data_IF_799179011287
#
_entry.id   IF_799179011287
#
_cell.length_a   1.000
_cell.length_b   1.000
_cell.length_c   1.000
_cell.angle_alpha   90.00
_cell.angle_beta   90.00
_cell.angle_gamma   90.00
#
_symmetry.space_group_name_H-M   'P 1'
#
loop_
_entity.id
_entity.type
_entity.pdbx_description
1 polymer ?
#
# COMPACT_ATOMS: atom_id res chain seq x y z
N UNK A 1 -22.60 -65.10 17.01
CA UNK A 1 -22.58 -63.73 17.38
C UNK A 1 -21.28 -63.11 17.86
N UNK A 2 -20.80 -63.30 16.98
CA UNK A 2 -18.82 -62.25 17.40
C UNK A 2 -17.80 -62.33 16.25
N UNK A 3 -17.98 -62.20 15.08
CA UNK A 3 -17.54 -62.12 13.99
C UNK A 3 -17.71 -61.09 12.99
N UNK A 4 -19.16 -60.18 13.28
CA UNK A 4 -19.45 -58.84 12.29
C UNK A 4 -19.79 -57.34 12.95
N UNK A 5 -18.44 -57.12 13.78
CA UNK A 5 -18.07 -55.65 14.57
C UNK A 5 -17.05 -55.18 14.01
N UNK A 6 -16.19 -56.37 13.59
CA UNK A 6 -14.64 -55.72 13.69
C UNK A 6 -14.31 -55.90 12.14
N UNK A 7 -15.34 -55.81 10.95
CA UNK A 7 -14.57 -55.33 9.41
C UNK A 7 -15.60 -53.64 9.40
N UNK A 8 -15.97 -53.33 10.43
CA UNK A 8 -16.77 -51.83 9.66
C UNK A 8 -16.00 -50.85 10.53
N UNK A 9 -15.30 -51.50 11.31
CA UNK A 9 -14.03 -50.54 12.07
C UNK A 9 -12.81 -50.04 11.28
N UNK A 10 -12.39 -50.88 10.27
CA UNK A 10 -11.54 -50.22 9.61
C UNK A 10 -11.87 -49.89 8.24
N UNK A 11 -12.83 -49.93 7.53
CA UNK A 11 -13.16 -48.35 6.41
C UNK A 11 -13.10 -47.41 6.71
N UNK A 12 -13.16 -46.80 8.63
CA UNK A 12 -13.46 -45.46 8.50
C UNK A 12 -12.46 -44.82 9.35
N UNK A 13 -11.49 -45.06 8.93
CA UNK A 13 -10.04 -44.69 9.11
C UNK A 13 -8.87 -44.09 8.25
N UNK A 14 -9.46 -44.14 6.98
CA UNK A 14 -8.54 -43.40 5.68
C UNK A 14 -8.77 -42.04 5.14
N UNK A 15 -10.03 -41.62 5.84
CA UNK A 15 -9.70 -39.97 5.64
C UNK A 15 -9.53 -38.82 6.96
N UNK A 16 -8.38 -39.00 6.69
CA UNK A 16 -7.58 -37.85 7.43
C UNK A 16 -6.41 -37.05 6.96
N UNK A 17 -6.76 -35.79 6.72
CA UNK A 17 -5.54 -34.72 6.72
C UNK A 17 -6.08 -34.34 4.73
N UNK A 18 -7.05 -34.08 4.34
CA UNK A 18 -7.32 -32.83 4.03
C UNK A 18 -5.61 -31.98 2.65
N UNK A 19 -5.57 -32.35 1.79
CA UNK A 19 -4.99 -31.88 0.62
C UNK A 19 -6.19 -30.58 0.56
N UNK A 20 -5.41 -29.44 1.29
CA UNK A 20 -5.12 -27.95 1.12
C UNK A 20 -5.22 -27.68 -0.30
N UNK A 21 -6.41 -28.13 -1.10
CA UNK A 21 -6.80 -27.70 -2.42
C UNK A 21 -6.11 -25.69 -1.92
N UNK A 22 -5.63 -25.08 -2.97
CA UNK A 22 -5.29 -23.33 -3.08
C UNK A 22 -6.92 -23.22 -3.00
N UNK A 23 -7.46 -22.73 -2.26
CA UNK A 23 -8.49 -22.07 -2.20
C UNK A 23 -7.87 -20.49 -3.32
N UNK A 24 -8.55 -20.71 -4.35
CA UNK A 24 -8.49 -19.66 -5.69
C UNK A 24 -9.26 -18.83 -4.69
N UNK A 25 -8.56 -17.33 -4.45
CA UNK A 25 -9.38 -16.40 -4.05
C UNK A 25 -10.71 -16.39 -4.53
N UNK A 26 -11.72 -16.40 -3.53
CA UNK A 26 -13.21 -15.96 -4.02
C UNK A 26 -13.46 -14.60 -4.30
N UNK A 27 -12.42 -13.72 -3.63
CA UNK A 27 -12.80 -12.08 -4.11
C UNK A 27 -11.48 -11.66 -5.17
N UNK A 28 -12.77 -10.42 -5.82
CA UNK A 28 -12.09 -10.41 -6.97
C UNK A 28 -11.35 -8.69 -6.42
N UNK A 29 -9.93 -8.99 -7.04
CA UNK A 29 -8.86 -8.05 -6.57
C UNK A 29 -8.97 -6.87 -7.15
N UNK A 30 -10.21 -6.69 -8.50
CA UNK A 30 -10.30 -5.72 -8.89
C UNK A 30 -11.18 -4.31 -7.92
N UNK A 31 -11.19 -5.00 -6.77
CA UNK A 31 -12.31 -4.22 -5.74
C UNK A 31 -11.46 -4.24 -4.16
N UNK A 32 -10.08 -4.56 -4.72
CA UNK A 32 -9.31 -4.95 -2.90
C UNK A 32 -9.54 -4.05 -1.92
N UNK A 33 -9.53 -3.13 -1.81
CA UNK A 33 -9.87 -1.48 -1.16
C UNK A 33 -11.15 -1.93 -0.30
N UNK A 34 -12.30 -2.79 -0.75
CA UNK A 34 -13.43 -3.27 -0.29
C UNK A 34 -13.16 -4.32 1.23
N UNK A 35 -12.17 -4.85 1.07
CA UNK A 35 -12.06 -6.05 1.63
C UNK A 35 -10.35 -6.16 2.39
N UNK A 36 -9.37 -5.52 1.84
CA UNK A 36 -8.30 -5.81 1.83
C UNK A 36 -7.78 -5.30 3.41
N UNK A 37 -7.19 -5.69 4.46
CA UNK A 37 -7.19 -5.52 5.60
C UNK A 37 -6.46 -4.86 6.30
N UNK A 38 -4.90 -4.70 5.51
CA UNK A 38 -4.11 -3.76 6.19
C UNK A 38 -3.83 -2.93 4.78
N UNK A 39 -3.17 -1.85 5.08
CA UNK A 39 -2.12 -0.80 4.26
C UNK A 39 -0.69 -0.96 4.80
N UNK A 40 0.36 -1.18 4.58
CA UNK A 40 1.42 -0.92 5.07
C UNK A 40 2.52 -0.22 4.25
N UNK A 41 2.76 0.96 4.81
CA UNK A 41 3.54 2.17 4.17
C UNK A 41 4.60 2.30 4.53
N UNK A 42 5.74 2.72 3.62
CA UNK A 42 7.25 2.61 3.52
C UNK A 42 7.59 4.04 3.12
N UNK A 43 8.16 4.66 4.96
CA UNK A 43 8.81 6.18 4.75
C UNK A 43 10.36 5.66 3.93
N UNK A 44 10.84 7.33 3.36
CA UNK A 44 12.16 7.35 2.77
C UNK A 44 12.77 6.29 2.10
N UNK A 45 11.98 5.67 1.07
CA UNK A 45 12.44 4.80 -0.07
C UNK A 45 13.05 5.44 -1.12
N UNK A 46 13.12 6.93 -1.26
CA UNK A 46 13.74 7.69 -2.48
C UNK A 46 14.66 8.65 -1.86
N UNK A 47 16.08 8.43 -2.23
CA UNK A 47 17.23 9.28 -1.80
C UNK A 47 17.08 10.35 -1.78
N UNK A 48 16.25 10.90 -3.38
CA UNK A 48 16.13 12.94 -3.22
C UNK A 48 15.09 13.37 -2.28
N UNK A 49 14.16 12.08 -1.68
CA UNK A 49 12.88 12.51 -0.91
C UNK A 49 13.71 12.92 0.42
N UNK A 50 14.58 11.82 0.70
CA UNK A 50 15.34 11.30 2.24
C UNK A 50 15.60 13.35 2.41
N UNK A 51 17.00 13.16 1.39
CA UNK A 51 17.57 14.73 1.61
C UNK A 51 16.75 15.85 1.38
N UNK A 52 15.55 15.91 1.00
CA UNK A 52 14.36 17.23 0.70
C UNK A 52 14.24 17.27 2.50
N UNK A 53 13.82 16.23 2.70
CA UNK A 53 13.27 16.38 4.17
C UNK A 53 14.32 16.30 5.39
N UNK A 54 15.29 16.62 4.72
CA UNK A 54 16.63 16.42 5.87
C UNK A 54 17.28 15.23 6.74
N UNK A 55 16.56 14.28 6.03
CA UNK A 55 16.89 12.72 6.65
C UNK A 55 17.55 12.06 6.69
N UNK A 56 18.10 11.20 7.09
CA UNK A 56 19.41 10.50 6.94
C UNK A 56 18.95 9.17 5.99
N UNK A 57 19.70 8.64 5.02
CA UNK A 57 19.44 7.39 4.21
C UNK A 57 19.26 6.43 5.01
N UNK A 58 18.08 5.53 5.64
CA UNK A 58 17.76 4.57 6.70
C UNK A 58 18.56 3.38 5.91
N UNK A 59 19.00 2.85 6.50
CA UNK A 59 19.41 1.51 6.52
C UNK A 59 18.36 0.08 6.37
N UNK A 60 17.41 0.51 7.23
CA UNK A 60 16.33 -0.28 6.89
C UNK A 60 15.11 0.20 6.82
N UNK A 61 13.40 -0.18 6.06
CA UNK A 61 12.46 0.34 5.97
C UNK A 61 12.00 0.78 6.81
N UNK A 62 11.53 2.11 6.92
CA UNK A 62 10.51 2.69 7.92
C UNK A 62 8.96 2.29 7.80
N UNK A 63 8.76 1.53 8.54
CA UNK A 63 7.40 1.20 8.31
C UNK A 63 6.06 1.95 9.10
N UNK A 64 4.92 2.14 8.63
CA UNK A 64 3.55 2.72 9.16
C UNK A 64 2.20 1.75 8.92
N UNK A 65 1.06 2.35 9.33
CA UNK A 65 0.17 1.81 8.69
C UNK A 65 -1.04 2.84 8.44
N UNK A 66 -1.87 2.57 7.66
CA UNK A 66 -2.99 2.87 7.67
C UNK A 66 -4.48 2.11 7.64
N UNK A 67 -5.59 2.33 8.30
CA UNK A 67 -6.44 1.44 8.01
C UNK A 67 -7.23 1.49 6.79
N UNK A 68 -7.92 0.10 6.91
CA UNK A 68 -8.47 0.68 5.55
C UNK A 68 -9.69 1.34 5.50
N UNK A 69 -10.06 2.14 6.15
CA UNK A 69 -11.03 3.32 5.91
C UNK A 69 -10.21 4.52 5.65
N UNK A 70 -8.84 4.37 5.83
CA UNK A 70 -8.27 5.40 4.82
C UNK A 70 -8.70 4.90 3.19
N UNK A 71 -8.72 4.52 3.12
CA UNK A 71 -9.16 4.20 0.94
C UNK A 71 -10.54 5.04 0.52
N UNK A 72 -9.78 5.92 0.14
CA UNK A 72 -10.66 6.33 -1.42
C UNK A 72 -10.82 6.67 -2.38
N UNK A 73 -11.91 6.65 -3.54
CA UNK A 73 -11.60 6.35 -4.53
C UNK A 73 -12.20 7.57 -5.13
N UNK A 74 -11.60 7.50 -6.67
CA UNK A 74 -12.29 8.80 -7.48
C UNK A 74 -13.41 9.26 -7.34
N UNK A 75 -14.19 10.42 -7.47
CA UNK A 75 -15.30 10.71 -7.19
C UNK A 75 -15.76 10.71 -5.53
N UNK A 76 -15.15 10.75 -4.80
CA UNK A 76 -14.73 10.91 -3.68
C UNK A 76 -13.81 12.06 -3.08
N UNK A 77 -13.90 13.53 -2.50
CA UNK A 77 -12.78 13.85 -1.71
C UNK A 77 -12.38 13.58 -0.92
N UNK A 78 -10.52 14.17 -1.24
CA UNK A 78 -9.66 14.05 0.04
C UNK A 78 -10.10 14.45 1.13
N UNK A 79 -9.90 14.81 2.28
CA UNK A 79 -10.53 15.38 3.43
C UNK A 79 -9.35 15.59 4.39
N UNK A 80 -8.83 17.13 4.88
CA UNK A 80 -8.14 17.99 5.10
C UNK A 80 -8.51 17.41 6.91
N UNK A 81 -7.60 17.12 7.55
CA UNK A 81 -8.36 16.42 9.08
C UNK A 81 -8.65 17.88 9.45
N UNK A 82 -9.64 18.15 10.74
CA UNK A 82 -10.39 19.27 11.49
C UNK A 82 -8.57 20.27 12.17
N UNK A 83 -7.59 19.03 12.48
CA UNK A 83 -6.62 19.56 13.14
C UNK A 83 -5.40 19.66 12.56
N UNK A 84 -5.42 19.87 11.28
CA UNK A 84 -4.44 20.22 10.47
C UNK A 84 -4.30 21.39 9.53
N UNK A 85 -3.23 22.04 9.00
CA UNK A 85 -3.39 23.13 8.06
C UNK A 85 -2.52 22.94 6.99
N UNK A 86 -1.57 21.94 7.06
CA UNK A 86 -0.33 21.32 6.51
C UNK A 86 -0.41 20.22 5.64
N UNK A 87 -1.77 19.51 4.91
CA UNK A 87 -2.12 18.62 4.52
C UNK A 87 -1.07 18.49 2.78
N UNK A 88 -0.21 17.61 3.33
CA UNK A 88 0.79 17.25 1.92
C UNK A 88 0.44 16.23 0.86
N UNK A 89 0.74 15.89 -0.28
CA UNK A 89 0.20 14.62 -1.15
C UNK A 89 1.78 14.17 -1.34
N UNK A 90 1.83 12.72 -1.55
CA UNK A 90 2.95 11.89 -1.70
C UNK A 90 2.01 10.86 -2.43
N UNK A 91 2.86 10.54 -3.58
CA UNK A 91 2.77 10.08 -5.05
C UNK A 91 3.17 8.79 -4.61
N UNK A 92 2.96 7.45 -4.57
CA UNK A 92 3.13 6.34 -4.58
C UNK A 92 2.80 5.13 -5.14
N UNK A 93 3.75 3.74 -5.63
CA UNK A 93 3.47 2.96 -6.41
C UNK A 93 2.94 2.05 -5.13
N UNK A 94 1.84 1.89 -5.13
CA UNK A 94 0.73 0.75 -4.24
C UNK A 94 1.10 -0.57 -4.68
N UNK A 95 1.27 -1.78 -4.28
CA UNK A 95 2.04 -3.02 -4.42
C UNK A 95 0.38 -4.09 -3.38
N UNK A 96 -0.31 -4.48 -4.52
CA UNK A 96 -1.14 -5.21 -3.74
C UNK A 96 -0.97 -6.94 -3.67
N UNK A 97 -0.98 -7.43 -2.95
CA UNK A 97 -1.03 -9.03 -2.41
C UNK A 97 -2.09 -9.63 -2.62
N UNK A 98 -1.53 -10.62 -4.06
CA UNK A 98 -2.37 -11.42 -4.83
C UNK A 98 -2.46 -12.80 -4.07
N UNK A 99 -0.99 -13.23 -3.29
CA UNK A 99 -1.23 -14.50 -2.63
C UNK A 99 -1.02 -14.04 -1.20
N UNK A 100 -1.14 -14.97 -0.02
CA UNK A 100 -1.32 -14.36 1.25
C UNK A 100 0.45 -14.90 1.33
N UNK A 101 1.47 -14.84 2.41
CA UNK A 101 2.83 -15.19 3.07
C UNK A 101 3.01 -14.68 4.01
N UNK A 102 3.57 -15.17 4.70
CA UNK A 102 4.56 -15.30 5.85
C UNK A 102 6.64 -15.76 5.48
N UNK A 103 7.58 -14.83 6.06
CA UNK A 103 8.40 -15.23 5.77
C UNK A 103 8.99 -15.44 4.40
N UNK A 104 8.46 -14.91 3.54
CA UNK A 104 8.54 -14.88 2.32
C UNK A 104 10.38 -14.55 1.33
N UNK A 105 10.70 -15.50 1.03
CA UNK A 105 12.05 -15.26 0.55
C UNK A 105 12.08 -14.20 -1.14
N UNK A 106 12.98 -13.22 -0.72
CA UNK A 106 12.92 -11.99 -1.84
C UNK A 106 12.66 -12.87 -3.35
N UNK A 107 13.64 -13.70 -3.26
CA UNK A 107 13.51 -14.15 -4.73
C UNK A 107 12.10 -14.80 -5.29
N UNK A 108 11.54 -15.36 -3.88
CA UNK A 108 9.96 -15.49 -4.39
C UNK A 108 8.99 -14.47 -4.35
N UNK A 109 9.39 -12.94 -3.36
CA UNK A 109 8.46 -12.40 -3.39
C UNK A 109 7.15 -11.58 -4.29
N UNK A 110 7.87 -11.87 -5.57
CA UNK A 110 7.14 -11.36 -7.14
C UNK A 110 6.16 -12.50 -7.64
N UNK A 111 6.30 -13.85 -6.67
CA UNK A 111 5.08 -14.55 -6.62
C UNK A 111 3.89 -14.58 -6.20
N UNK A 112 3.48 -13.36 -5.01
CA UNK A 112 2.98 -13.19 -4.07
C UNK A 112 2.57 -11.51 -4.64
N UNK A 113 2.45 -11.17 -5.71
CA UNK A 113 1.95 -9.87 -6.12
C UNK A 113 0.69 -10.19 -7.26
N UNK A 114 0.13 -9.60 -6.64
CA UNK A 114 -1.58 -9.89 -7.69
C UNK A 114 -2.07 -8.36 -8.94
N UNK A 115 -0.83 -7.68 -8.04
CA UNK A 115 -1.18 -6.57 -9.06
C UNK A 115 -0.59 -4.73 -8.77
N UNK A 116 -1.27 -4.09 -9.08
CA UNK A 116 -0.40 -2.50 -8.53
C UNK A 116 -1.31 -2.05 -8.26
N UNK A 117 -1.49 -0.36 -8.12
CA UNK A 117 -2.45 0.52 -7.51
C UNK A 117 -1.67 1.99 -7.41
N UNK A 118 -1.74 3.13 -8.51
CA UNK A 118 -1.35 4.28 -7.96
C UNK A 118 -1.78 4.62 -6.45
N UNK A 119 -1.06 5.42 -5.43
CA UNK A 119 -2.01 5.75 -4.10
C UNK A 119 -1.35 7.03 -4.06
N UNK A 120 -1.98 7.89 -3.23
CA UNK A 120 -1.80 8.98 -2.21
C UNK A 120 -1.14 8.65 -0.78
N UNK A 121 -0.04 8.76 -0.33
CA UNK A 121 -0.11 8.44 0.64
C UNK A 121 -0.02 10.52 1.41
N UNK A 122 -1.70 10.49 1.98
CA UNK A 122 -2.06 12.01 2.40
C UNK A 122 -1.19 11.76 3.62
N UNK A 123 -0.30 13.36 4.01
CA UNK A 123 -0.01 13.31 5.25
C UNK A 123 -0.24 14.83 5.78
N UNK A 124 -0.67 14.64 7.51
CA UNK A 124 -0.86 15.95 7.87
C UNK A 124 0.57 16.30 8.51
N UNK A 125 1.52 17.22 7.95
CA UNK A 125 2.93 17.18 7.97
C UNK A 125 3.12 17.97 9.59
N UNK A 126 2.00 19.04 9.38
CA UNK A 126 2.05 19.66 10.82
C UNK A 126 2.07 18.62 11.74
N UNK A 127 0.97 17.87 12.50
CA UNK A 127 1.27 16.45 13.10
C UNK A 127 2.29 16.02 12.81
N UNK A 128 2.71 15.24 12.04
CA UNK A 128 3.78 14.60 11.40
C UNK A 128 5.26 15.38 12.66
N UNK A 129 5.54 16.78 12.43
CA UNK A 129 6.41 16.90 12.82
C UNK A 129 6.52 16.64 14.56
N UNK A 130 5.13 17.47 15.21
CA UNK A 130 4.81 17.19 16.47
C UNK A 130 5.17 15.65 16.62
N UNK A 131 4.54 14.54 15.82
CA UNK A 131 4.65 13.54 16.29
C UNK A 131 5.85 12.76 16.49
N UNK A 132 7.11 12.91 15.42
CA UNK A 132 8.77 13.29 15.40
C UNK A 132 8.89 13.96 16.55
N UNK A 133 9.07 15.12 16.99
CA UNK A 133 9.58 15.55 17.91
C UNK A 133 9.32 15.03 19.08
N UNK A 134 8.32 14.48 19.61
CA UNK A 134 7.99 13.82 21.05
C UNK A 134 7.93 12.44 21.04
N UNK A 135 8.73 12.11 19.94
CA UNK A 135 8.73 10.21 19.72
C UNK A 135 7.06 9.69 20.07
N UNK A 136 6.44 10.22 19.64
CA UNK A 136 4.80 9.70 19.32
C UNK A 136 4.62 8.56 17.83
N UNK A 137 3.08 8.19 18.19
CA UNK A 137 2.68 7.72 17.17
C UNK A 137 2.49 8.43 15.82
N UNK A 138 3.14 8.01 14.51
CA UNK A 138 2.64 8.61 13.50
C UNK A 138 0.83 8.66 13.28
N UNK A 139 -0.15 8.09 13.78
CA UNK A 139 -1.48 7.72 13.41
C UNK A 139 -1.99 8.39 13.18
N UNK A 140 -1.87 9.75 13.60
CA UNK A 140 -2.48 11.29 13.10
C UNK A 140 -2.15 11.64 12.33
N UNK A 141 -0.55 11.65 11.75
CA UNK A 141 -0.06 12.20 10.38
C UNK A 141 -0.73 11.23 9.53
N UNK A 142 -0.67 10.34 9.36
CA UNK A 142 -0.63 9.31 8.37
C UNK A 142 -2.14 8.45 8.03
N UNK A 143 -2.57 8.41 9.11
CA UNK A 143 -3.78 6.98 9.36
C UNK A 143 -5.31 7.62 9.28
N UNK A 144 -5.58 8.36 8.48
CA UNK A 144 -6.62 9.32 9.02
C UNK A 144 -7.68 8.94 8.19
N UNK A 145 -9.10 9.44 8.05
CA UNK A 145 -10.26 8.63 6.68
C UNK A 145 -9.12 9.58 5.40
N UNK A 146 -9.52 9.14 4.49
CA UNK A 146 -9.59 9.62 3.49
C UNK A 146 -7.95 9.69 2.84
N UNK A 147 -6.70 9.25 3.99
CA UNK A 147 -5.58 9.12 3.72
C UNK A 147 -4.88 8.45 3.06
N UNK A 148 -5.90 7.61 2.20
CA UNK A 148 -5.12 6.88 1.15
C UNK A 148 -6.17 6.78 -0.28
N UNK A 149 -5.61 7.84 -0.78
CA UNK A 149 -6.74 7.99 -2.32
C UNK A 149 -5.90 6.52 -3.02
N UNK A 150 -6.46 6.27 -3.54
CA UNK A 150 -6.31 4.83 -4.66
C UNK A 150 -6.80 5.14 -6.08
N UNK A 151 -6.21 4.28 -6.96
CA UNK A 151 -6.23 4.08 -8.54
C UNK A 151 -7.21 2.61 -8.61
N UNK A 152 -7.38 2.40 -9.81
CA UNK A 152 -8.03 0.98 -9.88
C UNK A 152 -6.70 -0.01 -10.00
N UNK A 153 -6.93 -1.02 -9.60
CA UNK A 153 -5.97 -2.45 -9.75
C UNK A 153 -5.33 -2.35 -11.49
N UNK A 154 -4.07 -2.31 -11.47
CA UNK A 154 -3.17 -2.17 -12.51
C UNK A 154 -2.77 -3.63 -12.12
N UNK A 155 -3.17 -5.01 -13.07
CA UNK A 155 -3.09 -6.25 -13.60
C UNK A 155 -1.35 -6.37 -13.89
N UNK A 156 -0.80 -7.33 -12.90
CA UNK A 156 0.65 -7.29 -13.01
C UNK A 156 1.21 -7.12 -14.40
N UNK A 157 0.39 -8.15 -15.81
CA UNK A 157 0.93 -7.88 -16.66
C UNK A 157 1.49 -6.72 -17.16
N UNK A 158 0.53 -5.49 -16.74
CA UNK A 158 0.83 -4.09 -17.41
C UNK A 158 2.08 -3.54 -17.11
N UNK A 159 2.59 -4.26 -16.00
CA UNK A 159 3.97 -3.40 -15.29
C UNK A 159 4.74 -4.69 -14.92
N UNK A 160 5.72 -5.11 -16.00
CA UNK A 160 6.57 -6.20 -16.01
C UNK A 160 7.81 -5.84 -15.16
N UNK A 161 8.14 -4.65 -15.14
CA UNK A 161 8.95 -5.04 -13.71
C UNK A 161 8.69 -3.41 -13.26
N UNK A 162 8.37 -3.46 -12.28
CA UNK A 162 7.68 -2.41 -10.88
C UNK A 162 8.95 -1.88 -9.93
N UNK A 163 10.48 -1.90 -10.52
CA UNK A 163 11.60 -1.41 -10.76
C UNK A 163 11.98 0.01 -11.29
N UNK A 164 11.17 0.02 -12.68
CA UNK A 164 11.22 1.03 -13.73
C UNK A 164 9.82 1.60 -14.22
N UNK A 165 9.18 2.03 -13.22
CA UNK A 165 7.86 2.64 -13.05
C UNK A 165 7.84 4.01 -12.99
N UNK A 166 7.13 5.13 -14.61
CA UNK A 166 7.27 6.25 -14.08
C UNK A 166 5.70 6.78 -13.28
N UNK A 167 6.07 7.94 -12.31
CA UNK A 167 4.69 8.24 -11.71
C UNK A 167 5.07 9.71 -11.37
N UNK A 168 3.73 10.21 -11.59
CA UNK A 168 3.73 11.53 -11.54
C UNK A 168 2.88 12.56 -10.86
N UNK A 169 2.42 13.71 -10.09
CA UNK A 169 1.42 14.57 -9.65
C UNK A 169 1.28 16.00 -9.80
N UNK A 170 0.29 16.07 -10.72
CA UNK A 170 0.14 17.74 -10.80
C UNK A 170 -1.26 17.96 -9.81
N UNK A 171 -1.26 19.28 -9.25
CA UNK A 171 -2.09 20.01 -8.36
C UNK A 171 -2.59 21.28 -9.29
N UNK A 172 -3.85 21.81 -9.26
CA UNK A 172 -4.32 22.20 -10.74
C UNK A 172 -3.38 22.76 -11.63
N UNK A 173 -2.73 21.08 -12.43
CA UNK A 173 -2.70 21.68 -13.53
C UNK A 173 -1.07 21.84 -13.45
N UNK A 174 -0.55 22.00 -12.41
CA UNK A 174 0.90 22.14 -12.52
C UNK A 174 1.18 20.86 -11.41
N UNK A 175 2.77 20.31 -12.06
CA UNK A 175 3.32 19.38 -12.39
C UNK A 175 3.85 19.46 -10.65
N UNK A 176 3.91 18.69 -9.65
CA UNK A 176 4.61 19.06 -8.33
C UNK A 176 5.59 17.59 -8.11
N UNK A 177 4.68 16.23 -8.46
CA UNK A 177 5.81 15.55 -8.33
C UNK A 177 6.29 14.44 -9.81
N UNK A 178 7.37 14.11 -9.81
CA UNK A 178 7.40 13.03 -10.90
C UNK A 178 8.68 12.34 -10.48
N UNK A 179 8.82 10.79 -10.61
CA UNK A 179 10.27 9.59 -10.23
C UNK A 179 9.75 9.18 -11.29
N UNK A 180 11.05 7.99 -11.01
CA UNK A 180 10.50 6.51 -11.10
C UNK A 180 10.91 5.73 -10.19
N UNK A 181 10.34 4.34 -9.78
CA UNK A 181 10.72 3.16 -8.76
C UNK A 181 12.09 2.87 -9.14
N UNK A 182 12.79 3.27 -10.54
CA UNK A 182 14.17 2.33 -10.36
C UNK A 182 15.22 3.49 -9.40
N UNK A 183 14.70 4.75 -8.56
CA UNK A 183 15.22 5.73 -7.77
C UNK A 183 14.69 5.15 -6.08
N UNK A 184 14.03 3.74 -6.29
CA UNK A 184 13.72 3.34 -4.68
C UNK A 184 15.15 2.64 -4.60
N UNK A 185 15.69 3.48 -2.70
CA UNK A 185 16.40 2.40 -1.89
C UNK A 185 16.34 1.04 -1.69
N UNK A 186 15.05 0.99 -1.54
CA UNK A 186 14.46 -0.09 -1.24
C UNK A 186 13.43 -0.89 -2.57
N UNK A 187 14.09 -2.03 -3.25
CA UNK A 187 13.10 -2.86 -4.40
C UNK A 187 11.66 -3.30 -3.99
N UNK A 188 10.79 -3.48 -4.50
CA UNK A 188 9.63 -4.51 -4.22
C UNK A 188 9.66 -5.64 -3.71
N UNK A 189 10.57 -6.15 -3.87
CA UNK A 189 10.90 -7.86 -3.77
C UNK A 189 11.64 -7.66 -2.13
N UNK A 190 12.25 -6.95 -1.66
CA UNK A 190 13.18 -6.33 -0.46
C UNK A 190 12.00 -6.51 0.12
N UNK A 191 11.03 -5.24 0.04
CA UNK A 191 10.00 -4.75 0.93
C UNK A 191 9.59 -5.70 1.11
N UNK A 192 8.05 -6.89 0.00
CA UNK A 192 7.38 -7.74 0.27
C UNK A 192 8.30 -9.14 1.37
N UNK A 193 9.88 -9.38 1.08
CA UNK A 193 10.44 -10.24 2.11
C UNK A 193 10.59 -9.59 3.29
N UNK A 194 11.19 -8.56 3.48
CA UNK A 194 11.25 -7.88 4.73
C UNK A 194 9.89 -7.38 5.83
N UNK A 195 9.30 -6.82 5.20
CA UNK A 195 7.71 -6.83 5.61
C UNK A 195 6.81 -8.10 6.29
N UNK A 196 6.94 -9.59 5.26
CA UNK A 196 6.58 -10.55 5.51
C UNK A 196 7.37 -11.22 6.63
N UNK A 197 8.41 -10.73 7.04
CA UNK A 197 9.08 -11.22 8.55
C UNK A 197 8.71 -10.86 9.51
N UNK A 198 8.10 -9.53 9.06
CA UNK A 198 7.24 -8.72 10.90
C UNK A 198 5.96 -9.45 10.99
N UNK A 199 5.23 -8.71 9.44
CA UNK A 199 3.66 -8.55 9.48
C UNK A 199 3.39 -9.81 8.20
N UNK A 200 2.47 -10.38 8.78
CA UNK A 200 2.25 -11.78 7.87
C UNK A 200 1.09 -11.22 6.51
N UNK A 201 1.52 -11.31 5.05
CA UNK A 201 0.82 -10.63 4.31
C UNK A 201 -0.36 -11.77 4.02
N UNK A 202 -1.18 -11.27 4.02
CA UNK A 202 -2.88 -11.58 3.51
C UNK A 202 -3.30 -10.82 2.09
N UNK A 203 -4.07 -11.65 1.40
CA UNK A 203 -4.33 -11.35 -0.17
C UNK A 203 -5.31 -9.96 0.03
N UNK A 204 -5.06 -8.81 -0.95
CA UNK A 204 -5.85 -8.02 -0.35
C UNK A 204 -5.01 -6.93 -0.03
N UNK A 205 -3.79 -7.06 0.73
CA UNK A 205 -3.09 -6.15 1.44
C UNK A 205 -2.76 -5.17 0.70
N UNK A 206 -2.02 -4.34 0.77
CA UNK A 206 -1.60 -3.00 0.39
C UNK A 206 -0.24 -2.52 0.38
N UNK A 207 0.72 -2.18 0.11
CA UNK A 207 1.98 -2.36 0.02
C UNK A 207 2.82 -1.03 -0.07
N UNK A 208 2.45 0.43 0.04
CA UNK A 208 3.04 1.51 -0.48
C UNK A 208 4.41 1.91 -0.10
N UNK A 209 4.89 2.16 -1.57
CA UNK A 209 6.32 2.07 -1.55
C UNK A 209 7.45 3.16 -1.16
N UNK A 210 6.56 4.08 -0.66
CA UNK A 210 7.45 5.44 -0.79
C UNK A 210 7.06 6.18 -1.81
N UNK A 211 7.30 7.71 -1.46
CA UNK A 211 7.47 8.52 -2.74
C UNK A 211 8.52 9.18 -3.28
N UNK A 212 8.73 9.89 -4.15
CA UNK A 212 10.00 10.90 -4.92
C UNK A 212 9.70 12.25 -4.03
N UNK A 213 10.81 12.88 -3.99
CA UNK A 213 10.95 14.58 -4.30
C UNK A 213 9.67 15.24 -4.70
N UNK A 214 9.56 16.38 -3.86
CA UNK A 214 8.93 17.15 -4.78
C UNK A 214 7.57 17.19 -3.77
N UNK A 215 7.44 16.63 -2.28
CA UNK A 215 6.00 16.66 -1.91
C UNK A 215 5.34 18.15 -1.11
N UNK A 216 4.61 18.45 -1.55
CA UNK A 216 3.67 19.71 -0.75
C UNK A 216 2.53 19.65 -0.51
N UNK A 217 2.28 20.67 0.54
CA UNK A 217 0.95 21.26 0.60
C UNK A 217 -0.11 21.34 -0.18
N UNK A 218 -1.46 20.83 -0.42
CA UNK A 218 -2.85 21.22 -0.68
C UNK A 218 -3.99 21.62 0.08
N UNK A 219 -4.26 22.82 -0.32
CA UNK A 219 -5.66 23.34 0.29
C UNK A 219 -6.56 22.87 -0.41
N UNK A 220 -7.74 23.59 0.41
CA UNK A 220 -9.36 23.28 0.03
C UNK A 220 -9.54 23.81 -1.26
N UNK A 221 -10.26 22.72 -2.10
CA UNK A 221 -10.54 23.06 -3.63
C UNK A 221 -9.58 23.14 -4.33
N UNK A 222 -8.15 22.13 -3.96
CA UNK A 222 -7.23 22.09 -5.34
C UNK A 222 -7.92 20.95 -5.80
N UNK A 223 -7.49 20.10 -6.93
CA UNK A 223 -7.67 19.22 -7.51
C UNK A 223 -6.19 18.82 -8.28
N UNK A 224 -5.89 17.54 -7.58
CA UNK A 224 -4.69 16.65 -7.69
C UNK A 224 -5.16 15.79 -8.92
N UNK A 225 -4.18 15.33 -9.37
CA UNK A 225 -4.21 14.61 -10.92
C UNK A 225 -3.07 14.08 -10.53
N UNK A 226 -2.83 12.32 -10.73
CA UNK A 226 -1.97 11.66 -10.38
C UNK A 226 -2.00 10.82 -11.34
N UNK A 227 -0.86 10.10 -11.84
CA UNK A 227 -0.75 9.15 -12.88
C UNK A 227 0.47 8.35 -12.87
N UNK A 228 0.76 6.72 -13.23
CA UNK A 228 1.39 6.03 -13.95
C UNK A 228 1.41 6.34 -15.12
N UNK A 229 2.43 6.51 -15.60
CA UNK A 229 2.97 7.06 -17.26
C UNK A 229 2.04 6.00 -18.32
N UNK A 230 0.92 6.46 -18.93
CA UNK A 230 0.71 5.80 -20.38
C UNK A 230 0.11 4.29 -19.43
N UNK A 231 -0.24 4.35 -17.81
CA UNK A 231 -0.96 3.38 -17.41
C UNK A 231 -2.38 3.46 -17.10
N UNK A 232 -2.71 4.16 -16.31
CA UNK A 232 -4.15 4.31 -15.15
C UNK A 232 -3.49 5.93 -15.05
N UNK A 233 -4.39 7.01 -14.74
CA UNK A 233 -4.85 8.23 -14.00
C UNK A 233 -5.71 8.41 -12.80
N UNK A 234 -5.22 9.51 -11.85
CA UNK A 234 -7.25 9.46 -10.92
C UNK A 234 -6.71 10.71 -10.61
N UNK A 235 -8.27 11.45 -10.26
CA UNK A 235 -7.92 12.59 -9.83
C UNK A 235 -8.93 12.50 -8.55
N UNK A 236 -8.56 13.66 -7.86
CA UNK A 236 -9.43 13.77 -6.61
C UNK A 236 -9.46 15.67 -6.38
N UNK A 237 -10.28 15.58 -5.86
CA UNK A 237 -10.57 17.37 -5.11
C UNK A 237 -10.41 17.45 -3.23
N UNK A 238 -9.92 18.19 -3.13
CA UNK A 238 -10.02 18.56 -1.75
C UNK A 238 -10.59 19.41 -0.72
N UNK A 239 -11.21 18.64 0.16
CA UNK A 239 -12.44 19.37 0.77
C UNK A 239 -11.36 19.21 2.36
N UNK A 240 -12.64 20.20 2.83
CA UNK A 240 -12.08 20.63 4.39
C UNK A 240 -12.96 19.53 5.04
N UNK A 241 -12.69 18.80 6.23
CA UNK A 241 -13.74 17.80 7.00
C UNK A 241 -14.35 18.95 7.86
N UNK A 242 -15.62 18.75 8.07
CA UNK A 242 -16.82 19.60 8.35
C UNK A 242 -16.94 19.37 9.53
#
# INVERSE_FOLDING_TARGET
MQETIQETIQETSALTQGQLLPMASSRNLNRFWEWGRKIICVGRNYAEHAKELKNAVPTEPVLFLKPPSAYVREGSPVLIPYYSNNLHHEVELGVVIGKPGKNIEQSRAMEHVGGYALCLDMTARDTQDKCKNKGLPWTLAKAFDTSCPISDLVPKEQIRDPGDVKIWLKVNGSLRQEGSTSSMIFPVPFLISYISKIISLEEGDLILTGTPAGVASVQEHDEMLAGIDHIISMKFKVEKQS
#
